data_IF_344915442192
#
_entry.id   IF_344915442192
#
_cell.length_a   1.000
_cell.length_b   1.000
_cell.length_c   1.000
_cell.angle_alpha   90.00
_cell.angle_beta   90.00
_cell.angle_gamma   90.00
#
_symmetry.space_group_name_H-M   'P 1'
#
loop_
_entity.id
_entity.type
_entity.pdbx_description
1 polymer ?
#
# COMPACT_ATOMS: atom_id res chain seq x y z
N UNK A 1 6.23 -6.97 6.06
CA UNK A 1 5.95 -5.82 5.54
C UNK A 1 5.17 -6.06 3.94
N UNK A 2 6.22 -6.64 3.17
CA UNK A 2 5.64 -6.25 1.84
C UNK A 2 4.29 -7.27 1.66
N UNK A 3 3.69 -7.98 1.76
CA UNK A 3 2.70 -8.78 1.65
C UNK A 3 1.30 -7.96 2.75
N UNK A 4 1.55 -7.67 3.61
CA UNK A 4 0.61 -6.86 4.22
C UNK A 4 0.20 -5.39 3.37
N UNK A 5 1.39 -4.83 2.85
CA UNK A 5 1.27 -3.40 2.04
C UNK A 5 0.34 -3.79 0.83
N UNK A 6 0.91 -4.82 0.18
CA UNK A 6 0.26 -5.23 -1.11
C UNK A 6 -1.12 -5.71 -1.12
N UNK A 7 -1.59 -6.48 -0.23
CA UNK A 7 -3.01 -6.84 0.22
C UNK A 7 -3.80 -5.51 1.00
N UNK A 8 -3.37 -4.17 1.33
CA UNK A 8 -3.90 -3.34 2.05
C UNK A 8 -4.03 -2.48 0.65
N UNK A 9 -3.23 -2.44 -0.56
CA UNK A 9 -3.42 -2.10 -1.99
C UNK A 9 -4.09 -2.39 -2.79
N UNK A 10 -4.11 -3.74 -2.51
CA UNK A 10 -4.89 -4.63 -4.03
C UNK A 10 -6.42 -4.70 -3.44
N UNK A 11 -6.31 -5.61 -1.96
CA UNK A 11 -7.68 -6.10 -1.71
C UNK A 11 -7.73 -7.70 -2.13
N UNK A 12 -7.21 -8.12 -3.40
CA UNK A 12 -6.97 -9.46 -3.39
C UNK A 12 -5.60 -9.90 -3.34
N UNK A 13 -6.00 -11.43 -2.42
CA UNK A 13 -5.03 -11.83 -2.38
C UNK A 13 -4.03 -12.24 -3.13
N UNK A 14 -4.62 -13.05 -4.42
CA UNK A 14 -3.79 -13.41 -5.76
C UNK A 14 -2.64 -12.62 -6.10
N UNK A 15 -3.32 -11.33 -6.24
CA UNK A 15 -2.68 -10.07 -6.71
C UNK A 15 -1.72 -9.44 -5.95
N UNK A 16 -1.83 -10.18 -4.69
CA UNK A 16 -0.68 -9.64 -3.83
C UNK A 16 0.31 -10.14 -3.58
N UNK A 17 -0.16 -11.61 -3.73
CA UNK A 17 1.22 -13.11 -3.92
C UNK A 17 1.85 -12.55 -4.72
N UNK A 18 1.06 -12.45 -5.88
CA UNK A 18 1.96 -12.05 -7.18
C UNK A 18 2.44 -10.65 -6.83
N UNK A 19 2.41 -9.58 -7.05
CA UNK A 19 2.94 -8.74 -6.81
C UNK A 19 4.39 -8.63 -5.86
N UNK A 20 4.22 -9.38 -4.34
CA UNK A 20 5.40 -9.60 -3.72
C UNK A 20 6.44 -10.72 -4.10
N UNK A 21 5.80 -11.41 -5.04
CA UNK A 21 6.30 -12.18 -5.78
C UNK A 21 7.73 -11.61 -7.03
N UNK A 22 6.73 -10.87 -8.12
CA UNK A 22 7.56 -9.80 -8.88
C UNK A 22 8.57 -8.99 -8.19
N UNK A 23 8.29 -8.64 -6.96
CA UNK A 23 9.31 -7.93 -6.20
C UNK A 23 10.61 -8.31 -5.47
N UNK A 24 10.58 -9.59 -5.46
CA UNK A 24 11.21 -10.37 -4.89
C UNK A 24 12.14 -10.99 -6.46
N UNK A 25 11.55 -11.33 -7.68
CA UNK A 25 11.90 -11.98 -9.08
C UNK A 25 12.87 -10.46 -9.48
N UNK A 26 12.21 -9.20 -9.40
CA UNK A 26 12.96 -8.05 -9.71
C UNK A 26 14.55 -8.00 -8.56
N UNK A 27 14.37 -8.63 -7.31
CA UNK A 27 15.31 -8.12 -6.61
C UNK A 27 16.46 -9.28 -7.00
N UNK A 28 16.02 -10.64 -7.40
CA UNK A 28 16.92 -11.38 -7.59
C UNK A 28 17.80 -11.30 -8.96
N UNK A 29 17.02 -10.73 -10.22
CA UNK A 29 17.55 -10.16 -11.08
C UNK A 29 18.21 -9.16 -11.36
N UNK A 30 17.91 -7.86 -10.46
CA UNK A 30 18.77 -6.68 -10.67
C UNK A 30 19.98 -6.75 -9.79
N UNK A 31 19.67 -7.30 -8.52
CA UNK A 31 20.52 -7.48 -7.55
C UNK A 31 21.35 -6.26 -6.96
N UNK A 32 20.58 -5.30 -6.33
CA UNK A 32 20.99 -3.92 -5.95
C UNK A 32 22.08 -4.26 -5.27
N UNK A 33 22.92 -3.11 -5.15
CA UNK A 33 24.26 -3.14 -3.96
C UNK A 33 23.05 -2.07 -2.97
N UNK A 34 23.05 -2.54 -1.63
CA UNK A 34 22.58 -1.75 -0.52
C UNK A 34 23.99 -1.13 0.31
N UNK A 35 23.58 -0.44 1.53
CA UNK A 35 24.25 0.43 2.39
C UNK A 35 24.18 -0.36 3.39
N UNK A 36 23.18 -0.64 3.67
CA UNK A 36 22.44 -1.38 4.90
C UNK A 36 21.11 -1.88 4.39
N UNK A 37 20.94 -2.77 5.55
CA UNK A 37 19.69 -3.40 6.05
C UNK A 37 18.05 -2.36 5.58
N UNK A 38 18.14 -1.40 5.83
CA UNK A 38 17.07 -0.51 5.34
C UNK A 38 16.87 0.19 4.36
N UNK A 39 17.95 0.49 3.57
CA UNK A 39 18.15 0.81 2.37
C UNK A 39 17.81 -0.40 1.31
N UNK A 40 17.58 -1.90 2.01
CA UNK A 40 17.37 -2.89 1.33
C UNK A 40 15.68 -2.97 1.45
N UNK A 41 15.40 -2.74 2.59
CA UNK A 41 13.61 -2.52 2.75
C UNK A 41 12.71 -1.17 1.95
N UNK A 42 13.74 -0.49 2.42
CA UNK A 42 13.51 1.02 1.55
C UNK A 42 13.24 0.64 0.10
N UNK A 43 13.79 -0.15 -1.47
CA UNK A 43 14.25 -0.47 -1.96
C UNK A 43 12.62 -1.49 -2.49
N UNK A 44 13.14 -2.29 -1.53
CA UNK A 44 11.75 -3.30 -1.92
C UNK A 44 10.60 -2.96 -1.80
N UNK A 45 10.22 -2.06 -0.57
CA UNK A 45 8.89 -0.97 -0.41
C UNK A 45 8.70 -0.64 -2.00
N UNK A 46 9.92 0.29 -2.32
CA UNK A 46 9.53 0.94 -3.60
C UNK A 46 9.02 0.67 -4.66
N UNK A 47 9.80 -0.25 -4.67
CA UNK A 47 9.67 -1.72 -6.13
C UNK A 47 8.17 -2.15 -5.79
N UNK A 48 7.88 -2.66 -4.80
CA UNK A 48 6.71 -3.54 -4.57
C UNK A 48 5.25 -2.63 -4.66
N UNK A 49 5.49 -1.05 -3.85
CA UNK A 49 4.43 0.04 -4.45
C UNK A 49 4.38 -0.18 -5.91
N UNK A 50 5.47 0.50 -6.39
CA UNK A 50 4.92 0.56 -8.06
C UNK A 50 4.58 -0.62 -8.98
N UNK A 51 4.61 -1.87 -8.38
CA UNK A 51 4.13 -2.84 -9.26
C UNK A 51 2.56 -2.94 -8.68
N UNK A 52 2.39 -2.99 -7.31
CA UNK A 52 0.64 -2.97 -7.15
C UNK A 52 0.05 -1.18 -7.78
N UNK A 53 0.70 -0.37 -7.64
CA UNK A 53 0.12 1.05 -8.30
C UNK A 53 -0.21 0.74 -9.93
N UNK A 54 0.93 0.25 -10.51
CA UNK A 54 0.88 -0.13 -11.85
C UNK A 54 -0.79 -1.53 -12.12
N UNK A 55 -0.51 -2.28 -11.46
CA UNK A 55 -1.91 -3.51 -11.14
C UNK A 55 -3.44 -2.31 -10.78
N UNK A 56 -3.27 -1.69 -10.47
CA UNK A 56 -4.58 -0.76 -9.89
C UNK A 56 -4.42 0.42 -11.20
N UNK A 57 -3.88 1.11 -11.74
CA UNK A 57 -3.89 1.45 -13.02
C UNK A 57 -4.16 1.07 -14.15
N UNK A 58 -4.49 -0.20 -14.16
CA UNK A 58 -4.79 -1.62 -15.46
C UNK A 58 -5.95 -1.73 -14.58
N UNK A 59 -6.56 -2.15 -13.58
CA UNK A 59 -7.70 -2.76 -13.22
C UNK A 59 -8.40 -1.22 -13.66
N UNK A 60 -8.43 0.07 -13.02
CA UNK A 60 -8.64 1.22 -13.47
C UNK A 60 -8.90 1.53 -14.99
N UNK A 61 -8.01 1.46 -15.85
CA UNK A 61 -8.26 1.31 -17.07
C UNK A 61 -9.35 -0.11 -18.37
N UNK A 62 -9.60 -1.17 -17.22
CA UNK A 62 -10.05 -2.06 -17.69
C UNK A 62 -11.39 -2.26 -17.32
N UNK A 63 -12.07 -1.18 -16.15
CA UNK A 63 -12.86 -1.09 -15.20
C UNK A 63 -14.55 -1.43 -16.59
N UNK A 64 -14.41 -1.12 -17.90
CA UNK A 64 -14.98 -1.01 -19.19
C UNK A 64 -15.60 -2.36 -19.77
N UNK A 65 -14.21 -3.71 -19.09
CA UNK A 65 -14.30 -4.85 -19.77
C UNK A 65 -14.78 -5.65 -18.78
N UNK A 66 -15.93 -5.92 -19.10
CA UNK A 66 -16.71 -7.63 -17.88
C UNK A 66 -16.75 -7.37 -16.97
N UNK A 67 -18.10 -8.39 -17.05
CA UNK A 67 -19.30 -7.74 -15.55
C UNK A 67 -19.13 -9.07 -14.74
N UNK A 68 -18.17 -9.84 -14.53
CA UNK A 68 -18.23 -11.24 -14.15
C UNK A 68 -17.31 -12.01 -13.25
N UNK A 69 -16.59 -11.32 -12.62
CA UNK A 69 -15.13 -11.11 -11.40
C UNK A 69 -15.46 -10.40 -10.11
N UNK A 70 -16.29 -9.96 -10.17
CA UNK A 70 -16.50 -9.70 -8.70
C UNK A 70 -16.63 -10.62 -7.14
N UNK A 71 -15.57 -11.63 -7.16
CA UNK A 71 -15.15 -12.37 -6.32
C UNK A 71 -14.76 -11.34 -5.24
N UNK A 72 -15.48 -10.95 -4.11
CA UNK A 72 -15.06 -10.23 -2.80
C UNK A 72 -14.63 -10.94 -1.65
N UNK A 73 -13.27 -11.22 -1.86
CA UNK A 73 -13.03 -11.77 -1.01
C UNK A 73 -12.68 -10.70 0.61
N UNK A 74 -13.45 -11.80 1.62
CA UNK A 74 -13.61 -11.01 2.47
C UNK A 74 -12.05 -11.60 3.44
N UNK A 75 -11.31 -10.92 3.65
CA UNK A 75 -10.19 -10.53 4.31
C UNK A 75 -10.38 -10.70 6.18
N UNK A 76 -10.66 -11.64 6.13
CA UNK A 76 -10.68 -11.68 7.94
C UNK A 76 -9.60 -11.87 8.51
N UNK A 77 -8.96 -10.26 8.41
CA UNK A 77 -7.93 -9.81 9.83
C UNK A 77 -9.07 -9.46 10.95
N UNK A 78 -8.55 -11.05 11.34
CA UNK A 78 -9.07 -10.78 13.17
C UNK A 78 -7.72 -10.24 14.07
N UNK A 79 -8.33 -8.98 14.15
CA UNK A 79 -7.60 -8.43 15.11
C UNK A 79 -7.40 -6.55 14.51
N UNK A 80 -8.60 -6.03 15.26
CA UNK A 80 -8.59 -4.49 15.33
C UNK A 80 -9.49 -3.51 14.46
N UNK A 81 -10.71 -2.84 14.75
CA UNK A 81 -11.21 -1.87 14.27
C UNK A 81 -10.48 -0.60 13.05
N UNK A 82 -9.21 -0.29 13.55
CA UNK A 82 -8.39 0.23 12.79
C UNK A 82 -8.10 -0.04 11.28
N UNK A 83 -7.83 -1.29 10.87
CA UNK A 83 -7.48 -2.04 9.97
C UNK A 83 -8.96 -1.56 9.27
N UNK A 84 -9.80 -2.46 8.80
CA UNK A 84 -11.03 -1.78 8.49
C UNK A 84 -11.15 -0.42 8.16
N UNK A 85 -11.37 0.56 8.99
CA UNK A 85 -11.13 2.02 8.68
C UNK A 85 -10.10 2.61 7.87
N UNK A 86 -8.62 1.71 7.54
CA UNK A 86 -7.83 2.25 6.94
C UNK A 86 -8.15 1.37 5.43
N UNK A 87 -8.61 0.72 5.40
CA UNK A 87 -9.04 -0.21 4.58
C UNK A 87 -9.56 0.23 3.62
N UNK A 88 -10.92 0.93 4.07
CA UNK A 88 -11.89 2.39 3.52
C UNK A 88 -11.05 3.39 2.77
N UNK A 89 -9.86 3.57 3.49
CA UNK A 89 -9.29 4.75 2.41
C UNK A 89 -8.44 4.58 1.41
N UNK A 90 -9.05 5.97 0.05
CA UNK A 90 -8.43 5.06 -0.82
C UNK A 90 -6.99 5.38 -1.11
N UNK A 91 -6.13 4.57 -1.87
CA UNK A 91 -4.76 3.72 -1.49
C UNK A 91 -3.71 5.10 -1.89
N UNK A 92 -3.84 6.08 -2.55
CA UNK A 92 -2.81 7.18 -1.72
C UNK A 92 -2.44 7.21 -0.51
N UNK A 93 -3.72 7.29 0.55
CA UNK A 93 -3.89 7.85 1.89
C UNK A 93 -3.81 6.24 3.01
N UNK A 94 -3.92 5.17 2.03
CA UNK A 94 -3.41 3.80 2.78
C UNK A 94 -1.65 3.55 2.57
N UNK A 95 -1.06 3.93 1.52
CA UNK A 95 -0.07 3.44 1.36
C UNK A 95 0.94 4.39 2.88
N UNK A 96 0.86 5.37 3.22
CA UNK A 96 1.59 6.36 3.96
C UNK A 96 1.24 6.20 5.46
N UNK A 97 -0.21 5.73 5.15
CA UNK A 97 -0.48 5.27 6.88
C UNK A 97 0.17 4.24 7.66
N UNK A 98 0.23 2.90 6.64
CA UNK A 98 0.89 1.89 6.49
C UNK A 98 2.26 1.90 6.76
N UNK A 99 3.10 2.60 5.85
CA UNK A 99 4.40 2.89 5.81
C UNK A 99 4.88 3.49 7.29
N UNK A 100 4.00 4.50 7.72
CA UNK A 100 4.43 5.61 8.74
C UNK A 100 3.96 5.32 10.41
N UNK A 101 2.35 4.35 10.40
CA UNK A 101 1.93 3.55 11.85
C UNK A 101 2.48 2.04 11.68
N UNK A 102 2.68 1.33 10.77
CA UNK A 102 2.89 0.10 10.42
C UNK A 102 4.52 -0.26 10.63
N UNK A 103 4.86 0.60 9.75
CA UNK A 103 6.38 -0.01 9.35
C UNK A 103 7.46 1.13 9.72
N UNK A 104 6.83 2.17 10.63
CA UNK A 104 7.33 3.25 11.37
C UNK A 104 8.14 3.96 10.90
N UNK A 105 8.45 4.36 9.29
CA UNK A 105 9.28 5.20 8.60
C UNK A 105 8.71 6.86 8.91
N UNK A 106 9.55 7.23 8.92
CA UNK A 106 9.56 8.99 9.00
C UNK A 106 9.34 9.62 7.81
N UNK A 107 8.78 10.60 7.49
CA UNK A 107 8.51 11.25 6.66
C UNK A 107 8.91 11.51 5.59
N UNK A 108 9.99 11.86 5.56
CA UNK A 108 11.47 12.18 4.75
C UNK A 108 11.74 10.40 3.85
N UNK A 109 11.78 9.55 4.84
CA UNK A 109 12.08 8.42 4.25
C UNK A 109 10.75 7.66 3.47
N UNK A 110 9.65 8.29 3.88
CA UNK A 110 8.49 7.94 3.14
C UNK A 110 8.22 8.64 1.86
N UNK A 111 9.04 9.80 1.70
CA UNK A 111 8.90 10.88 0.81
C UNK A 111 9.76 10.44 -0.36
N UNK A 112 11.06 9.18 0.30
CA UNK A 112 12.32 9.01 -0.78
C UNK A 112 11.30 7.25 -1.23
N UNK A 113 10.71 6.42 -0.13
CA UNK A 113 9.84 5.59 -0.95
C UNK A 113 9.26 5.66 -2.02
N UNK A 114 8.47 6.73 -1.82
CA UNK A 114 7.28 7.04 -2.53
C UNK A 114 7.46 7.68 -4.04
N UNK A 115 8.79 8.29 -4.06
CA UNK A 115 8.95 9.38 -5.29
C UNK A 115 7.94 10.79 -4.92
N UNK A 116 8.01 10.85 -3.66
CA UNK A 116 6.95 12.16 -3.63
C UNK A 116 7.50 13.20 -2.84
N UNK A 117 7.42 14.71 -2.41
CA UNK A 117 7.89 15.38 -1.47
C UNK A 117 7.53 15.31 -0.01
N UNK A 118 8.57 15.43 0.51
CA UNK A 118 7.76 15.33 2.53
C UNK A 118 6.64 16.10 2.80
N UNK A 119 6.51 17.35 1.81
CA UNK A 119 4.89 18.35 2.40
C UNK A 119 3.99 17.32 1.34
N UNK A 120 3.88 16.65 0.51
CA UNK A 120 2.79 15.53 0.16
C UNK A 120 2.89 14.72 1.20
N UNK A 121 3.85 14.13 1.51
CA UNK A 121 3.78 12.74 2.58
C UNK A 121 3.25 13.30 3.34
N UNK A 122 3.09 14.71 3.93
CA UNK A 122 2.55 15.65 5.61
C UNK A 122 1.10 15.51 5.04
N UNK A 123 0.58 15.93 3.83
CA UNK A 123 -0.47 16.17 3.71
C UNK A 123 -1.68 15.39 3.08
N UNK A 124 -0.82 14.16 2.83
CA UNK A 124 -1.87 12.93 2.43
C UNK A 124 -1.85 12.23 4.18
N UNK A 125 -0.39 12.29 5.29
CA UNK A 125 -1.63 11.73 6.62
C UNK A 125 -2.20 13.03 7.23
N UNK A 126 -2.41 14.28 6.61
CA UNK A 126 -3.52 14.57 7.58
C UNK A 126 -5.05 14.05 6.66
N UNK A 127 -4.96 14.10 5.71
CA UNK A 127 -5.94 13.67 4.73
C UNK A 127 -6.56 12.38 5.26
N UNK A 128 -5.76 11.40 5.33
CA UNK A 128 -5.90 10.04 5.73
C UNK A 128 -6.69 10.53 7.63
N UNK A 129 -5.86 11.20 8.15
CA UNK A 129 -6.51 11.27 9.51
C UNK A 129 -8.09 11.57 9.80
N UNK A 130 -8.21 12.65 8.51
CA UNK A 130 -9.73 13.69 8.42
C UNK A 130 -10.37 12.37 8.08
N UNK A 131 -10.48 11.45 7.11
CA UNK A 131 -11.19 10.41 6.44
C UNK A 131 -11.28 9.22 7.92
N UNK A 132 -9.94 8.59 8.55
CA UNK A 132 -10.26 7.89 9.53
C UNK A 132 -11.09 8.72 11.13
N UNK A 133 -11.33 9.87 11.08
CA UNK A 133 -11.92 10.75 11.61
C UNK A 133 -13.64 10.65 11.52
N UNK A 134 -13.97 10.77 10.50
CA UNK A 134 -14.98 10.67 9.96
C UNK A 134 -15.85 9.22 10.13
N UNK A 135 -15.13 8.21 9.78
CA UNK A 135 -15.62 7.05 9.98
C UNK A 135 -15.48 6.86 11.64
N UNK A 136 -14.97 7.32 12.59
CA UNK A 136 -15.30 7.23 14.13
C UNK A 136 -16.95 7.92 14.28
N UNK A 137 -17.19 8.79 14.03
CA UNK A 137 -18.00 9.19 14.28
C UNK A 137 -19.27 8.82 13.55
N UNK A 138 -19.38 7.96 12.47
CA UNK A 138 -20.49 7.37 11.54
C UNK A 138 -20.42 5.87 12.35
N UNK A 139 -20.19 5.67 13.56
CA UNK A 139 -20.28 4.52 13.74
C UNK A 139 -20.76 4.61 15.31
N UNK A 140 -20.64 5.93 16.03
CA UNK A 140 -21.58 6.32 17.00
C UNK A 140 -23.19 6.27 16.84
#
# INVERSE_FOLDING_TARGET
>A
MLYRLSVSMLRNKQDAEDSVQDTFMRYLDKKPKFNDEEHEKAWLLRVCTNICKNKLRTIKRHEYVSMEDFVAYEFTYKDFTIFDAVSKLPEKYKTVVLLYYVEEYKVDEIAKILDISSSAVKKRLQRAREMLKVYEDDCN
#
